data_IF_276937489674
#
_entry.id   IF_276937489674
#
_cell.length_a   1.000
_cell.length_b   1.000
_cell.length_c   1.000
_cell.angle_alpha   90.00
_cell.angle_beta   90.00
_cell.angle_gamma   90.00
#
_symmetry.space_group_name_H-M   'P 1'
#
loop_
_entity.id
_entity.type
_entity.pdbx_description
1 polymer ?
#
# COMPACT_ATOMS: atom_id res chain seq x y z
N UNK A 1 33.15 -24.63 -15.17
CA UNK A 1 31.61 -25.08 -14.80
C UNK A 1 31.06 -24.08 -13.86
N UNK A 2 30.03 -23.68 -14.82
CA UNK A 2 29.40 -22.69 -14.15
C UNK A 2 28.29 -23.33 -12.76
N UNK A 3 28.31 -22.69 -12.14
CA UNK A 3 26.71 -23.13 -11.46
C UNK A 3 26.07 -22.61 -11.39
N UNK A 4 24.89 -23.18 -11.28
CA UNK A 4 23.16 -22.95 -11.33
C UNK A 4 22.75 -21.82 -10.66
N UNK A 5 21.82 -21.14 -11.80
CA UNK A 5 21.04 -19.72 -11.42
C UNK A 5 20.36 -19.81 -9.99
N UNK A 6 20.36 -18.96 -9.20
CA UNK A 6 19.63 -18.99 -7.61
C UNK A 6 18.39 -18.35 -8.48
N UNK A 7 17.46 -19.15 -9.02
CA UNK A 7 15.93 -18.77 -9.89
C UNK A 7 15.18 -19.17 -8.37
N UNK A 8 15.17 -20.34 -7.51
CA UNK A 8 14.25 -21.04 -6.84
C UNK A 8 13.61 -20.19 -5.46
N UNK A 9 14.67 -19.07 -5.49
CA UNK A 9 14.44 -18.85 -3.70
C UNK A 9 13.61 -17.32 -3.56
N UNK A 10 13.62 -16.68 -4.94
CA UNK A 10 13.14 -15.79 -4.95
C UNK A 10 11.43 -15.25 -5.59
N UNK A 11 10.98 -16.65 -6.02
CA UNK A 11 9.72 -16.83 -6.05
C UNK A 11 8.97 -17.22 -4.87
N UNK A 12 9.99 -18.34 -4.05
CA UNK A 12 9.37 -18.63 -2.26
C UNK A 12 9.28 -17.28 -1.74
N UNK A 13 10.52 -16.67 -1.33
CA UNK A 13 10.60 -15.32 -0.63
C UNK A 13 9.27 -14.89 -0.86
N UNK A 14 8.89 -14.66 -2.43
CA UNK A 14 7.71 -13.88 -2.71
C UNK A 14 6.48 -14.16 -2.07
N UNK A 15 6.32 -15.62 -2.31
CA UNK A 15 4.76 -16.14 -1.48
C UNK A 15 4.71 -15.85 0.15
N UNK A 16 6.09 -16.23 0.32
CA UNK A 16 6.14 -16.10 2.03
C UNK A 16 5.74 -15.03 2.59
N UNK A 17 6.37 -13.37 1.89
CA UNK A 17 5.85 -12.54 1.70
C UNK A 17 4.15 -12.00 1.84
N UNK A 18 3.58 -12.79 0.62
CA UNK A 18 2.34 -12.36 0.37
C UNK A 18 1.30 -13.23 1.60
N UNK A 19 1.53 -14.30 1.72
CA UNK A 19 1.09 -15.07 2.98
C UNK A 19 1.04 -14.24 4.42
N UNK A 20 2.19 -13.40 4.59
CA UNK A 20 2.76 -13.24 5.76
C UNK A 20 1.60 -11.55 5.57
N UNK A 21 1.24 -11.05 4.64
CA UNK A 21 0.22 -9.97 4.26
C UNK A 21 -0.91 -10.05 4.29
N UNK A 22 -1.13 -11.55 3.78
CA UNK A 22 -2.48 -12.02 3.69
C UNK A 22 -3.23 -12.46 5.58
N UNK A 23 -2.15 -12.89 6.09
CA UNK A 23 -2.04 -13.37 7.72
C UNK A 23 -2.38 -11.73 8.16
N UNK A 24 -1.76 -10.88 8.45
CA UNK A 24 -1.74 -9.69 9.19
C UNK A 24 -3.04 -8.98 8.87
N UNK A 25 -3.56 -9.22 7.47
CA UNK A 25 -4.15 -8.46 6.62
C UNK A 25 -5.83 -9.11 7.70
N UNK A 26 -5.97 -10.47 7.59
CA UNK A 26 -6.66 -11.18 8.22
C UNK A 26 -7.14 -10.93 9.79
N UNK A 27 -5.65 -10.87 10.76
CA UNK A 27 -5.74 -10.62 11.84
C UNK A 27 -5.98 -9.01 12.34
N UNK A 28 -6.03 -8.24 11.34
CA UNK A 28 -6.52 -6.42 11.44
C UNK A 28 -7.75 -6.29 11.77
N UNK A 29 -8.01 -5.62 12.78
CA UNK A 29 -9.47 -5.18 13.42
C UNK A 29 -10.29 -4.42 12.13
N UNK A 30 -11.83 -5.01 12.20
CA UNK A 30 -12.37 -4.03 11.48
C UNK A 30 -12.35 -2.57 11.35
N UNK A 31 -12.54 -1.81 10.04
CA UNK A 31 -12.50 0.05 9.98
C UNK A 31 -13.53 0.33 11.00
N UNK A 32 -14.42 0.00 11.43
CA UNK A 32 -15.40 0.43 12.03
C UNK A 32 -14.79 0.37 13.61
N UNK A 33 -13.60 -0.47 13.70
CA UNK A 33 -13.47 -0.89 15.24
C UNK A 33 -11.85 0.12 15.82
N UNK A 34 -11.51 0.35 14.75
CA UNK A 34 -10.27 1.26 14.42
C UNK A 34 -10.71 2.76 14.32
N UNK A 35 -11.73 3.29 13.84
CA UNK A 35 -12.02 4.31 13.44
C UNK A 35 -13.57 4.65 13.15
N UNK A 36 -14.24 4.28 14.22
CA UNK A 36 -15.63 4.20 14.16
C UNK A 36 -16.76 5.07 13.74
N UNK A 37 -16.45 6.41 13.45
CA UNK A 37 -16.90 7.51 13.16
C UNK A 37 -16.94 7.57 11.19
N UNK A 38 -15.35 6.81 10.89
CA UNK A 38 -15.30 6.83 9.40
C UNK A 38 -16.53 5.91 8.91
N UNK A 39 -17.47 6.25 7.50
CA UNK A 39 -18.33 5.90 6.81
C UNK A 39 -17.53 4.92 6.36
N UNK A 40 -17.12 5.27 5.54
CA UNK A 40 -16.21 5.13 4.04
C UNK A 40 -14.46 5.55 3.97
N UNK A 41 -13.57 4.86 3.82
CA UNK A 41 -12.44 5.27 3.26
C UNK A 41 -12.40 5.15 1.51
N UNK A 42 -11.92 6.32 0.76
CA UNK A 42 -11.71 6.39 -0.17
C UNK A 42 -9.68 6.35 -0.07
N UNK A 43 -9.10 5.56 -0.85
CA UNK A 43 -7.34 5.70 -1.05
C UNK A 43 -7.10 5.56 -2.77
N UNK A 44 -6.76 6.79 -3.02
CA UNK A 44 -6.51 6.82 -4.82
C UNK A 44 -4.89 6.64 -4.73
N UNK A 45 -4.09 5.50 -5.55
CA UNK A 45 -2.96 5.50 -5.94
C UNK A 45 -2.82 5.59 -6.60
N UNK A 46 -2.09 6.60 -7.31
CA UNK A 46 -1.07 6.83 -8.60
C UNK A 46 0.21 6.55 -8.54
N UNK A 47 0.77 5.85 -9.23
CA UNK A 47 2.04 5.22 -9.67
C UNK A 47 2.96 6.06 -10.66
N UNK A 48 4.19 6.15 -10.47
CA UNK A 48 5.08 7.52 -11.63
C UNK A 48 6.42 6.78 -11.27
N UNK A 49 7.16 6.18 -12.39
CA UNK A 49 8.06 5.46 -12.40
C UNK A 49 9.34 6.57 -13.39
N UNK A 50 8.66 7.92 -14.30
CA UNK A 50 9.14 8.31 -15.01
C UNK A 50 9.47 7.67 -16.24
N UNK A 51 8.78 6.92 -16.36
CA UNK A 51 8.47 6.25 -18.02
C UNK A 51 6.95 6.48 -18.39
N UNK A 52 6.83 6.54 -19.80
CA UNK A 52 5.66 6.98 -20.41
C UNK A 52 4.52 5.68 -20.19
N UNK A 53 4.39 4.87 -19.79
CA UNK A 53 3.72 3.73 -19.01
C UNK A 53 3.63 3.20 -18.25
N UNK A 54 3.72 4.22 -16.99
CA UNK A 54 3.49 3.46 -15.76
C UNK A 54 2.49 2.78 -14.98
N UNK A 55 3.10 2.24 -14.04
CA UNK A 55 1.94 1.27 -13.08
C UNK A 55 0.30 1.84 -12.91
N UNK A 56 -0.89 0.66 -13.48
CA UNK A 56 -1.69 1.13 -13.85
C UNK A 56 -2.12 1.85 -11.96
N UNK A 57 -2.89 3.20 -12.17
CA UNK A 57 -3.56 3.46 -10.88
C UNK A 57 -4.23 3.33 -10.27
N UNK A 58 -4.60 2.62 -8.71
CA UNK A 58 -5.60 1.81 -8.03
C UNK A 58 -6.61 2.59 -7.28
N UNK A 59 -7.74 2.37 -7.10
CA UNK A 59 -8.78 3.05 -6.53
C UNK A 59 -9.23 2.05 -5.24
N UNK A 60 -9.43 2.15 -4.02
CA UNK A 60 -9.53 0.99 -3.50
C UNK A 60 -11.07 2.13 -2.29
N UNK A 61 -11.73 1.70 -2.35
CA UNK A 61 -12.86 2.37 -1.45
C UNK A 61 -13.22 1.02 -0.24
N UNK A 62 -13.07 1.42 1.04
CA UNK A 62 -13.02 0.72 2.25
C UNK A 62 -14.11 0.96 3.14
N UNK A 63 -14.94 -0.08 3.48
CA UNK A 63 -16.53 0.25 4.13
C UNK A 63 -16.36 -0.54 5.41
N UNK A 64 -16.53 0.29 6.26
CA UNK A 64 -16.80 -0.39 7.86
C UNK A 64 -16.42 -1.38 8.28
N UNK A 65 -17.03 -3.30 7.54
CA UNK A 65 -16.72 -4.17 7.69
C UNK A 65 -15.20 -4.20 7.53
N UNK A 66 -14.47 -3.73 6.53
CA UNK A 66 -13.02 -3.67 5.99
C UNK A 66 -11.93 -4.03 6.50
N UNK A 67 -11.12 -4.79 6.60
CA UNK A 67 -10.02 -4.89 7.42
C UNK A 67 -8.73 -3.50 7.60
N UNK A 68 -9.31 -2.79 8.79
CA UNK A 68 -8.05 -1.85 8.64
C UNK A 68 -6.59 -2.15 8.96
N UNK A 69 -6.52 -2.62 7.47
CA UNK A 69 -5.19 -3.02 6.61
C UNK A 69 -4.34 -2.17 5.57
N UNK A 70 -3.97 -1.32 5.51
CA UNK A 70 -3.31 -0.13 4.74
C UNK A 70 -1.97 -0.14 3.99
N UNK A 71 -1.49 -1.83 3.67
CA UNK A 71 -0.53 -1.93 3.33
C UNK A 71 -0.46 -2.44 1.31
N UNK A 72 0.04 -1.57 0.58
CA UNK A 72 0.10 -2.24 -0.47
C UNK A 72 1.45 -2.79 -1.26
N UNK A 73 1.63 -3.96 -1.79
CA UNK A 73 2.58 -4.05 -2.72
C UNK A 73 2.82 -3.37 -3.98
N UNK A 74 4.72 -3.22 -3.76
CA UNK A 74 4.80 -2.51 -4.77
C UNK A 74 4.14 -3.32 -6.04
N UNK A 75 3.91 -2.52 -7.45
CA UNK A 75 3.30 -3.33 -8.87
C UNK A 75 4.44 -3.68 -9.19
N UNK A 76 5.40 -3.57 -9.28
CA UNK A 76 6.82 -4.73 -9.68
C UNK A 76 6.83 -5.65 -9.30
N UNK A 77 6.54 -6.48 -10.19
CA UNK A 77 6.55 -8.17 -10.02
C UNK A 77 8.08 -8.93 -9.20
N UNK A 78 9.13 -7.73 -9.74
CA UNK A 78 10.40 -8.47 -9.55
C UNK A 78 11.10 -7.06 -8.20
N UNK A 79 10.29 -6.96 -7.37
CA UNK A 79 10.20 -5.75 -6.08
C UNK A 79 9.83 -6.19 -5.33
N UNK A 80 10.47 -6.38 -4.23
CA UNK A 80 10.03 -6.34 -2.17
C UNK A 80 9.51 -5.35 -1.60
N UNK A 81 9.64 -4.29 -2.03
CA UNK A 81 8.58 -2.70 -1.39
C UNK A 81 7.43 -3.13 -1.20
N UNK A 82 6.82 -2.54 0.12
CA UNK A 82 5.77 -2.10 0.22
C UNK A 82 5.93 -0.30 0.32
N UNK A 83 3.97 0.25 0.23
CA UNK A 83 3.71 1.59 0.27
C UNK A 83 2.55 1.08 1.99
N UNK A 84 3.31 1.57 3.25
CA UNK A 84 2.67 1.54 4.22
C UNK A 84 2.04 2.81 4.62
N UNK A 85 0.35 2.92 4.15
CA UNK A 85 -0.39 4.07 4.33
C UNK A 85 -1.21 3.96 5.64
N UNK A 86 -0.84 3.37 6.84
CA UNK A 86 -1.08 3.22 8.31
C UNK A 86 -1.18 4.60 9.07
N UNK A 87 0.04 5.48 8.63
CA UNK A 87 0.08 6.58 9.50
C UNK A 87 -0.78 7.84 8.64
N UNK A 88 -0.45 7.63 7.55
CA UNK A 88 -1.25 8.40 6.74
C UNK A 88 -3.23 8.90 6.78
N UNK A 89 -3.12 7.69 6.91
CA UNK A 89 -5.00 7.16 7.31
C UNK A 89 -5.14 7.43 8.58
N UNK A 90 -4.17 7.32 10.02
CA UNK A 90 -4.43 7.89 11.13
C UNK A 90 -4.24 9.47 10.90
N UNK A 91 -3.46 9.80 10.50
CA UNK A 91 -3.80 11.12 10.56
C UNK A 91 -5.08 11.77 9.52
N UNK A 92 -5.23 11.45 8.74
CA UNK A 92 -6.16 12.00 7.92
C UNK A 92 -7.64 11.90 8.94
N UNK A 93 -7.98 10.88 9.46
CA UNK A 93 -8.71 10.22 10.85
C UNK A 93 -8.73 10.51 12.04
N UNK A 94 -7.46 12.04 12.48
CA UNK A 94 -7.39 12.79 13.36
C UNK A 94 -8.12 13.45 13.94
N UNK A 95 -8.55 13.69 15.02
CA UNK A 95 -9.65 14.23 16.05
C UNK A 95 -10.05 15.84 16.09
N UNK A 96 -8.91 16.68 15.17
CA UNK A 96 -9.32 17.90 15.11
C UNK A 96 -9.84 18.77 14.11
N UNK A 97 -9.70 18.13 12.60
CA UNK A 97 -10.97 17.70 11.54
C UNK A 97 -10.25 16.26 10.80
N UNK A 98 -11.17 15.53 10.59
CA UNK A 98 -10.64 14.71 8.94
C UNK A 98 -11.04 15.42 8.18
N UNK A 99 -9.95 15.31 7.02
CA UNK A 99 -9.61 15.82 6.24
C UNK A 99 -8.70 14.94 4.64
N UNK A 100 -9.27 14.84 3.55
CA UNK A 100 -8.24 14.70 2.64
C UNK A 100 -6.50 14.77 2.58
N UNK A 101 -6.19 13.74 3.08
CA UNK A 101 -4.64 13.56 2.92
C UNK A 101 -3.93 13.40 1.50
N UNK A 102 -3.26 14.08 0.59
CA UNK A 102 -2.23 13.81 -0.45
C UNK A 102 -0.70 13.83 -0.35
N UNK A 103 0.16 12.64 -0.42
CA UNK A 103 1.52 12.56 -0.16
C UNK A 103 1.79 12.14 -1.28
N UNK A 104 3.29 12.15 -1.78
CA UNK A 104 4.53 11.03 -2.67
C UNK A 104 4.66 10.32 -1.27
N UNK A 105 4.81 9.32 -1.51
CA UNK A 105 5.70 8.13 -1.14
C UNK A 105 6.40 7.31 -2.13
N UNK A 106 7.71 6.86 -1.61
CA UNK A 106 8.74 5.88 -2.52
C UNK A 106 8.84 4.52 -2.12
N UNK A 107 8.71 3.79 -2.80
CA UNK A 107 9.26 2.44 -2.96
C UNK A 107 10.52 1.97 -2.61
N UNK A 108 10.64 2.11 -0.89
CA UNK A 108 11.65 1.45 -0.19
C UNK A 108 12.39 0.18 -0.78
N UNK A 109 11.67 -0.72 -1.49
CA UNK A 109 12.06 -1.81 -2.06
C UNK A 109 12.94 -2.23 -2.91
N UNK A 110 13.77 -2.77 -3.15
CA UNK A 110 14.57 -3.25 -4.28
C UNK A 110 14.35 -4.30 -5.51
N UNK A 111 14.72 -3.95 -6.41
CA UNK A 111 14.15 -5.05 -7.59
C UNK A 111 15.34 -6.14 -7.93
N UNK A 112 14.97 -7.20 -8.34
CA UNK A 112 16.05 -8.39 -8.13
C UNK A 112 16.89 -8.48 -9.14
N UNK A 113 16.53 -7.34 -10.61
CA UNK A 113 17.92 -6.89 -11.18
C UNK A 113 19.00 -6.03 -10.30
N UNK A 114 18.22 -5.28 -9.43
CA UNK A 114 19.14 -4.34 -8.32
C UNK A 114 19.74 -4.81 -7.37
N UNK A 115 19.50 -5.88 -7.14
CA UNK A 115 19.70 -6.75 -5.46
C UNK A 115 21.36 -6.75 -5.46
N UNK A 116 22.48 -6.54 -6.86
CA UNK A 116 23.94 -6.90 -7.23
C UNK A 116 24.62 -5.21 -6.81
N UNK A 117 23.52 -4.25 -6.82
CA UNK A 117 23.91 -3.19 -6.73
C UNK A 117 23.36 -2.36 -5.54
N UNK A 118 22.34 -2.77 -4.95
CA UNK A 118 21.85 -2.33 -4.01
C UNK A 118 20.60 -1.34 -4.08
N UNK A 119 20.43 -1.01 -5.75
CA UNK A 119 19.35 0.38 -5.94
C UNK A 119 18.31 -0.04 -5.55
N UNK A 120 17.44 1.49 -4.77
CA UNK A 120 15.76 1.16 -4.26
C UNK A 120 15.29 1.07 -5.67
N UNK A 121 14.12 0.67 -5.60
CA UNK A 121 12.70 0.78 -6.41
C UNK A 121 13.04 2.54 -7.30
N UNK A 122 12.75 2.66 -6.45
CA UNK A 122 12.63 4.62 -6.59
C UNK A 122 11.30 4.79 -7.52
N UNK A 123 10.14 3.84 -7.16
CA UNK A 123 8.77 4.13 -7.68
C UNK A 123 8.06 5.03 -6.62
N UNK A 124 7.95 6.21 -7.47
CA UNK A 124 6.79 6.94 -6.60
C UNK A 124 5.28 6.68 -6.33
N UNK A 125 4.60 6.89 -5.49
CA UNK A 125 3.65 6.55 -5.26
C UNK A 125 2.73 7.63 -4.92
N UNK A 126 1.66 8.45 -5.49
CA UNK A 126 1.07 9.82 -4.83
C UNK A 126 -0.28 8.97 -4.76
N UNK A 127 -0.23 9.26 -3.32
CA UNK A 127 -1.39 8.36 -2.41
C UNK A 127 -2.68 9.47 -1.96
N UNK A 128 -3.93 9.78 -1.98
CA UNK A 128 -4.56 10.43 -1.75
C UNK A 128 -5.71 9.51 -1.14
N UNK A 129 -5.80 9.84 0.55
CA UNK A 129 -6.84 9.23 1.45
C UNK A 129 -7.99 10.38 1.78
N UNK A 130 -9.35 10.06 1.34
CA UNK A 130 -10.29 10.31 1.40
C UNK A 130 -11.18 10.11 2.23
N UNK A 131 -10.97 10.07 3.59
CA UNK A 131 -11.67 9.51 4.47
C UNK A 131 -13.61 10.31 4.96
N UNK A 132 -14.45 9.55 4.20
CA UNK A 132 -16.06 10.19 4.33
C UNK A 132 -16.41 9.27 5.89
N UNK A 133 -17.33 10.80 6.63
CA UNK A 133 -17.78 10.44 7.89
C UNK A 133 -19.56 10.27 7.70
N UNK A 134 -19.97 9.64 8.53
CA UNK A 134 -21.31 9.71 8.63
C UNK A 134 -22.21 11.11 8.79
N UNK A 135 -21.63 11.74 9.25
CA UNK A 135 -21.81 13.22 9.52
C UNK A 135 -21.87 14.00 7.94
N UNK A 136 -21.32 12.91 7.06
CA UNK A 136 -21.15 13.97 5.90
C UNK A 136 -22.64 13.55 4.44
N UNK A 137 -22.81 12.62 5.34
CA UNK A 137 -24.16 11.97 4.31
C UNK A 137 -25.27 12.28 4.59
N UNK A 138 -25.76 12.78 5.58
CA UNK A 138 -26.70 13.27 6.31
C UNK A 138 -26.76 14.74 5.79
N UNK A 139 -25.87 15.31 4.93
CA UNK A 139 -26.56 17.08 4.48
C UNK A 139 -26.81 16.62 2.72
#
# INVERSE_FOLDING_TARGET
>A
MPKPKQRHNSEAARRDRLERLRRERIAAQPLRRAYPRMAQLRLELRFNDGSALPPAAQSHILHPPAAAFFRFPCPFADCDGLFDLTGLVAESAGPKTPREISRNLECQGVRARDRLTGHRCGLQLECTISPNYLQDIAA
#
